data_IF_796191484641
#
_entry.id   IF_796191484641
#
_cell.length_a   1.000
_cell.length_b   1.000
_cell.length_c   1.000
_cell.angle_alpha   90.00
_cell.angle_beta   90.00
_cell.angle_gamma   90.00
#
_symmetry.space_group_name_H-M   'P 1'
#
loop_
_entity.id
_entity.type
_entity.pdbx_description
1 polymer ?
#
# COMPACT_ATOMS: atom_id res chain seq x y z
N UNK A 1 43.13 5.69 61.63
CA UNK A 1 43.50 6.78 60.88
C UNK A 1 43.91 6.02 59.53
N UNK A 2 42.66 5.60 58.65
CA UNK A 2 42.67 5.13 57.08
C UNK A 2 41.46 6.00 56.36
N UNK A 3 42.74 6.50 55.34
CA UNK A 3 41.48 7.41 54.56
C UNK A 3 40.92 6.41 53.72
N UNK A 4 39.59 6.28 53.47
CA UNK A 4 38.98 5.63 51.88
C UNK A 4 38.82 6.60 50.86
N UNK A 5 39.50 6.54 49.97
CA UNK A 5 39.44 7.15 48.53
C UNK A 5 38.63 7.28 47.85
N UNK A 6 37.45 8.30 47.40
CA UNK A 6 36.45 8.54 46.87
C UNK A 6 36.53 8.09 45.18
N UNK A 7 36.37 7.12 45.09
CA UNK A 7 36.29 6.88 43.32
C UNK A 7 35.35 7.17 42.55
N UNK A 8 36.13 8.69 42.06
CA UNK A 8 34.49 8.84 40.85
C UNK A 8 34.56 7.91 39.97
N UNK A 9 33.16 7.95 39.43
CA UNK A 9 32.35 7.60 38.98
C UNK A 9 31.71 7.88 37.70
N UNK A 10 32.55 8.59 37.12
CA UNK A 10 32.55 9.37 35.89
C UNK A 10 32.33 8.44 34.78
N UNK A 11 31.44 8.02 34.08
CA UNK A 11 31.49 6.82 33.21
C UNK A 11 30.01 6.25 32.66
N UNK A 12 29.31 7.13 32.51
CA UNK A 12 28.24 6.43 31.26
C UNK A 12 27.41 7.66 31.34
N UNK A 13 27.40 8.78 30.19
CA UNK A 13 26.41 9.64 29.88
C UNK A 13 25.49 8.54 28.67
N UNK A 14 24.89 7.83 29.28
CA UNK A 14 23.56 7.29 29.03
C UNK A 14 22.66 8.46 28.34
N UNK A 15 22.96 9.17 26.80
CA UNK A 15 21.56 9.63 26.01
C UNK A 15 19.99 9.49 27.33
N UNK A 16 19.84 10.49 27.93
CA UNK A 16 18.52 10.15 28.75
C UNK A 16 17.95 10.57 27.32
N UNK A 17 17.20 9.08 26.94
CA UNK A 17 16.26 9.59 25.62
C UNK A 17 14.96 10.43 26.15
N UNK A 18 14.57 11.63 25.24
CA UNK A 18 13.55 12.70 26.00
C UNK A 18 12.39 11.72 25.61
N UNK A 19 11.83 11.45 26.27
CA UNK A 19 10.84 10.46 26.21
C UNK A 19 9.38 11.03 25.63
N UNK A 20 9.26 12.54 25.95
CA UNK A 20 8.47 13.20 25.92
C UNK A 20 8.11 13.21 24.08
N UNK A 21 9.66 13.49 23.36
CA UNK A 21 9.84 13.71 21.84
C UNK A 21 10.11 12.11 21.13
N UNK A 22 10.21 10.57 21.81
CA UNK A 22 10.78 9.53 21.42
C UNK A 22 9.92 9.37 20.17
N UNK A 23 8.47 9.06 19.29
CA UNK A 23 7.77 9.02 18.64
C UNK A 23 8.10 10.44 17.25
N UNK A 24 8.74 11.31 17.63
CA UNK A 24 8.83 12.76 16.73
C UNK A 24 9.76 12.48 15.56
N UNK A 25 9.24 12.74 14.43
CA UNK A 25 9.33 12.73 13.14
C UNK A 25 10.68 13.79 12.98
N UNK A 26 11.92 13.23 13.01
CA UNK A 26 13.01 13.52 12.53
C UNK A 26 13.32 13.88 11.10
N UNK A 27 13.24 13.28 10.35
CA UNK A 27 13.15 13.33 8.59
C UNK A 27 12.35 12.17 8.00
N UNK A 28 11.87 12.82 6.70
CA UNK A 28 11.62 12.04 5.39
C UNK A 28 12.14 11.74 4.48
N UNK A 29 12.21 10.90 3.74
CA UNK A 29 13.14 10.74 2.57
C UNK A 29 11.64 10.35 1.68
N UNK A 30 12.12 10.88 0.47
CA UNK A 30 11.19 10.37 -1.08
C UNK A 30 12.22 9.61 -2.07
N UNK A 31 12.08 8.83 -2.54
CA UNK A 31 12.46 8.27 -3.73
C UNK A 31 11.63 7.28 -4.78
N UNK A 32 11.77 7.59 -6.17
CA UNK A 32 11.44 7.44 -6.93
C UNK A 32 11.24 5.71 -7.37
N UNK A 33 10.44 4.41 -6.83
CA UNK A 33 10.79 3.54 -7.14
C UNK A 33 10.05 2.93 -8.92
N UNK A 34 10.04 1.58 -8.86
CA UNK A 34 8.91 1.24 -10.26
C UNK A 34 8.08 0.27 -9.93
N UNK A 35 7.04 -0.12 -10.11
CA UNK A 35 5.88 -0.87 -9.96
C UNK A 35 6.08 -2.24 -10.56
N UNK A 36 5.32 -2.90 -10.46
CA UNK A 36 4.72 -4.41 -11.04
C UNK A 36 5.08 -4.53 -12.71
N UNK A 37 4.33 -3.01 -13.20
CA UNK A 37 3.74 -2.52 -14.52
C UNK A 37 5.32 -2.04 -15.05
N UNK A 38 6.18 -1.54 -14.50
CA UNK A 38 7.21 -0.96 -14.75
C UNK A 38 7.13 0.64 -14.94
N UNK A 39 6.12 1.05 -14.34
CA UNK A 39 5.72 2.46 -14.47
C UNK A 39 6.67 3.11 -12.80
N UNK A 40 7.22 4.53 -12.91
CA UNK A 40 7.66 4.59 -11.94
C UNK A 40 5.99 4.88 -10.30
N UNK A 41 6.45 4.38 -9.20
CA UNK A 41 5.83 5.51 -8.46
C UNK A 41 6.47 5.67 -7.38
N UNK A 42 5.98 6.14 -6.12
CA UNK A 42 6.67 6.92 -4.92
C UNK A 42 6.82 6.10 -3.89
N UNK A 43 8.02 5.97 -2.91
CA UNK A 43 8.41 5.51 -1.97
C UNK A 43 8.78 6.13 -1.17
N UNK A 44 8.63 6.35 0.39
CA UNK A 44 8.79 7.59 1.45
C UNK A 44 9.52 6.64 2.43
N UNK A 45 10.61 6.86 3.36
CA UNK A 45 10.85 6.32 4.55
C UNK A 45 11.09 7.93 5.75
N UNK A 46 10.30 7.17 6.92
CA UNK A 46 9.82 7.92 7.68
C UNK A 46 10.94 8.00 8.87
N UNK A 47 11.68 8.77 9.66
CA UNK A 47 13.03 8.43 10.39
C UNK A 47 12.29 9.01 11.50
N UNK A 48 12.37 8.69 12.49
CA UNK A 48 12.09 8.70 14.32
C UNK A 48 13.43 9.82 15.07
N UNK A 49 13.00 9.71 16.08
CA UNK A 49 14.03 10.25 17.31
C UNK A 49 14.61 9.35 17.71
N UNK A 50 13.90 8.20 17.94
CA UNK A 50 14.20 6.86 18.57
C UNK A 50 15.00 6.10 17.33
N UNK A 51 15.75 6.59 16.34
CA UNK A 51 15.70 5.67 15.61
C UNK A 51 15.38 4.57 14.71
N UNK A 52 13.93 4.59 15.24
CA UNK A 52 13.31 3.72 14.30
C UNK A 52 12.90 4.33 12.82
N UNK A 53 12.69 3.46 12.38
CA UNK A 53 12.13 3.85 10.46
C UNK A 53 11.16 3.27 10.27
N UNK A 54 10.29 3.98 9.37
CA UNK A 54 9.08 3.26 8.68
C UNK A 54 9.21 3.66 7.24
N UNK A 55 8.80 2.72 6.34
CA UNK A 55 9.00 2.94 5.20
C UNK A 55 7.27 2.81 4.14
N UNK A 56 6.95 3.55 3.29
CA UNK A 56 6.17 3.28 2.58
C UNK A 56 5.77 3.63 1.32
N UNK A 57 5.52 2.85 0.26
CA UNK A 57 5.22 2.66 -0.98
C UNK A 57 3.43 3.15 -1.61
N UNK A 58 3.80 4.24 -2.41
CA UNK A 58 1.92 5.04 -2.77
C UNK A 58 1.77 4.06 -4.41
N UNK A 59 1.28 2.70 -3.91
CA UNK A 59 0.75 1.98 -5.84
C UNK A 59 -0.18 3.31 -6.38
N UNK A 60 0.24 2.94 -7.84
CA UNK A 60 -0.83 3.17 -8.72
C UNK A 60 -2.02 2.47 -8.77
N UNK A 61 -3.09 2.99 -9.17
CA UNK A 61 -4.19 2.57 -9.59
C UNK A 61 -4.11 1.98 -11.18
N UNK A 62 -5.05 0.34 -12.18
CA UNK A 62 -5.12 0.64 -13.00
C UNK A 62 -6.25 1.40 -13.87
N UNK A 63 -6.86 1.59 -13.04
CA UNK A 63 -7.94 2.69 -13.93
C UNK A 63 -7.98 3.97 -12.65
N UNK A 64 -8.83 5.21 -12.98
CA UNK A 64 -8.91 6.27 -12.16
C UNK A 64 -10.30 6.68 -12.34
N UNK A 65 -10.36 7.21 -10.66
CA UNK A 65 -12.07 7.71 -10.80
C UNK A 65 -12.37 9.32 -10.58
N UNK A 66 -13.33 9.43 -11.10
CA UNK A 66 -13.44 11.14 -10.84
C UNK A 66 -13.30 12.18 -9.83
N UNK A 67 -13.88 11.21 -8.85
CA UNK A 67 -13.36 11.96 -7.45
C UNK A 67 -12.23 11.54 -6.91
N UNK A 68 -11.45 11.03 -7.48
CA UNK A 68 -9.70 10.60 -6.41
C UNK A 68 -9.03 11.33 -6.83
N UNK A 69 -8.31 11.66 -5.72
CA UNK A 69 -7.49 12.68 -5.86
C UNK A 69 -6.18 13.07 -6.66
N UNK A 70 -5.32 13.73 -6.76
CA UNK A 70 -4.25 13.72 -7.79
C UNK A 70 -3.12 12.98 -7.48
N UNK A 71 -2.67 12.04 -8.74
CA UNK A 71 -1.43 11.60 -8.21
C UNK A 71 -0.66 12.72 -9.12
N UNK A 72 0.23 12.87 -8.30
CA UNK A 72 1.35 14.13 -9.60
C UNK A 72 2.10 13.47 -9.95
N UNK A 73 2.39 13.56 -11.71
CA UNK A 73 2.96 12.71 -12.31
C UNK A 73 3.55 13.79 -13.13
N UNK A 74 5.20 13.91 -13.70
CA UNK A 74 6.06 14.67 -14.16
C UNK A 74 5.67 15.24 -15.24
N UNK A 75 4.58 14.66 -16.12
CA UNK A 75 4.39 15.14 -17.61
C UNK A 75 5.58 15.10 -18.58
N UNK A 76 6.58 14.97 -18.56
CA UNK A 76 8.25 15.10 -19.09
C UNK A 76 7.86 14.08 -19.78
N UNK A 77 7.62 14.25 -20.86
CA UNK A 77 7.35 12.84 -22.67
C UNK A 77 8.94 11.95 -22.49
N UNK A 78 10.23 12.96 -22.20
CA UNK A 78 11.32 12.34 -22.18
C UNK A 78 11.68 11.53 -21.53
N UNK A 79 11.11 11.21 -20.38
CA UNK A 79 11.21 10.26 -18.99
C UNK A 79 10.06 9.44 -19.38
N UNK A 80 10.10 7.85 -18.86
CA UNK A 80 8.73 7.36 -19.03
C UNK A 80 7.65 7.74 -19.49
N UNK A 81 7.62 8.56 -20.53
CA UNK A 81 6.26 8.85 -21.04
C UNK A 81 5.62 9.43 -20.32
N UNK A 82 6.31 10.40 -19.73
CA UNK A 82 5.44 10.98 -18.86
C UNK A 82 4.96 11.29 -17.52
N UNK A 83 5.42 9.69 -17.37
CA UNK A 83 4.77 8.81 -16.01
C UNK A 83 5.69 9.31 -14.74
N UNK A 84 6.85 10.09 -14.95
CA UNK A 84 7.96 10.07 -13.78
C UNK A 84 7.59 10.96 -12.79
N UNK A 85 7.92 10.80 -11.42
CA UNK A 85 7.23 10.83 -10.05
C UNK A 85 8.39 11.77 -9.69
N UNK A 86 9.25 12.52 -10.20
CA UNK A 86 10.26 13.37 -9.69
C UNK A 86 9.81 14.64 -8.71
N UNK A 87 9.11 15.31 -9.39
CA UNK A 87 7.96 16.41 -8.96
C UNK A 87 7.52 15.49 -7.07
N UNK A 88 6.62 14.94 -7.24
CA UNK A 88 6.55 14.22 -5.71
C UNK A 88 7.74 13.98 -4.88
N UNK A 89 8.61 13.66 -5.52
CA UNK A 89 9.28 13.05 -4.89
C UNK A 89 10.07 14.19 -3.81
N UNK A 90 10.40 15.50 -4.78
CA UNK A 90 10.84 16.83 -4.82
C UNK A 90 9.94 17.15 -3.42
N UNK A 91 8.78 17.44 -3.95
CA UNK A 91 7.82 17.45 -2.36
C UNK A 91 7.77 16.84 -0.89
N UNK A 92 8.43 15.53 -1.49
CA UNK A 92 8.66 14.70 -0.07
C UNK A 92 9.69 15.57 0.64
N UNK A 93 10.46 15.66 -0.22
CA UNK A 93 12.50 15.62 0.58
C UNK A 93 12.17 17.31 0.57
N UNK A 94 11.43 18.14 0.41
CA UNK A 94 10.93 19.65 1.04
C UNK A 94 10.10 19.84 1.42
N UNK A 95 9.07 20.12 0.89
CA UNK A 95 7.58 20.65 1.87
C UNK A 95 7.36 19.35 2.61
N UNK A 96 6.74 17.96 2.31
CA UNK A 96 6.42 17.35 3.71
C UNK A 96 7.49 17.12 4.62
N UNK A 97 8.73 17.05 4.36
CA UNK A 97 10.03 16.81 5.23
C UNK A 97 9.62 18.12 6.42
N UNK A 98 9.62 19.31 5.60
CA UNK A 98 9.61 20.19 6.19
C UNK A 98 8.35 20.64 7.53
N UNK A 99 7.14 20.31 6.60
CA UNK A 99 6.04 20.24 7.46
C UNK A 99 5.52 19.35 9.33
N UNK A 100 6.49 17.89 8.18
CA UNK A 100 6.35 16.78 9.40
C UNK A 100 7.45 16.86 10.50
N UNK A 101 8.17 17.77 10.51
CA UNK A 101 9.45 17.90 11.60
C UNK A 101 8.79 17.94 12.83
N UNK A 102 9.33 17.02 13.57
CA UNK A 102 8.73 17.01 15.35
C UNK A 102 7.30 16.94 15.54
N UNK A 103 6.59 16.52 14.08
CA UNK A 103 5.47 16.00 14.19
C UNK A 103 5.62 14.05 15.05
N UNK A 104 4.68 13.86 16.36
CA UNK A 104 4.47 12.68 16.52
C UNK A 104 3.55 11.94 15.48
N UNK A 105 4.66 10.80 15.36
CA UNK A 105 4.13 9.49 14.41
C UNK A 105 3.22 8.58 14.39
N UNK A 106 2.60 8.82 15.49
CA UNK A 106 1.88 7.72 16.42
C UNK A 106 0.25 8.33 16.04
N UNK A 107 0.26 10.04 16.04
CA UNK A 107 -0.81 10.91 16.02
C UNK A 107 -0.53 10.79 13.99
N UNK A 108 -1.37 9.44 13.64
CA UNK A 108 -2.25 9.47 12.16
C UNK A 108 -2.81 10.51 11.82
N UNK A 109 -3.53 11.41 12.54
CA UNK A 109 -4.47 12.36 12.20
C UNK A 109 -3.87 13.46 12.13
N UNK A 110 -2.92 14.08 12.93
CA UNK A 110 -2.01 15.40 13.23
C UNK A 110 -0.89 15.03 11.83
N UNK A 111 -0.60 13.87 11.46
CA UNK A 111 0.17 13.81 10.39
C UNK A 111 -0.22 13.58 9.65
N UNK A 112 -1.41 13.37 8.89
CA UNK A 112 -2.08 13.05 7.42
C UNK A 112 -2.73 14.51 7.36
N UNK A 113 -3.32 15.58 8.87
CA UNK A 113 -3.57 17.08 8.45
C UNK A 113 -2.24 18.47 8.45
N UNK A 114 -1.15 17.68 8.60
CA UNK A 114 -0.11 18.68 8.31
C UNK A 114 0.34 18.29 6.87
N UNK A 115 0.24 17.30 6.67
CA UNK A 115 0.06 17.30 4.59
C UNK A 115 -0.62 17.80 3.80
N UNK A 116 -2.01 18.07 4.26
CA UNK A 116 -3.02 18.15 3.70
C UNK A 116 -2.97 19.58 3.64
N UNK A 117 -2.72 20.07 5.08
CA UNK A 117 -2.61 21.55 5.06
C UNK A 117 -1.76 22.11 4.46
N UNK A 118 -0.65 21.70 4.48
CA UNK A 118 0.71 21.98 3.08
C UNK A 118 0.58 22.19 2.06
N UNK A 119 -0.38 21.15 1.58
CA UNK A 119 -1.09 21.06 0.12
C UNK A 119 -1.76 21.92 -0.26
N UNK A 120 -2.41 22.53 0.49
CA UNK A 120 -3.56 23.50 0.58
C UNK A 120 -4.69 23.50 -0.49
N UNK A 121 -4.65 22.42 -1.39
CA UNK A 121 -5.83 21.86 -2.40
C UNK A 121 -6.92 20.73 -2.09
N UNK A 122 -7.71 20.65 -2.64
CA UNK A 122 -9.51 19.96 -2.35
C UNK A 122 -8.46 18.27 -3.12
N UNK A 123 -8.14 18.16 -3.94
CA UNK A 123 -7.80 17.53 -4.69
C UNK A 123 -6.41 17.12 -4.49
N UNK A 124 -5.37 17.92 -3.91
CA UNK A 124 -3.94 17.29 -3.41
C UNK A 124 -3.05 17.29 -4.63
N UNK A 125 -3.19 18.57 -5.41
CA UNK A 125 -2.82 18.44 -6.91
C UNK A 125 -1.54 19.22 -6.67
N UNK A 126 -1.09 20.06 -5.69
CA UNK A 126 0.08 20.56 -5.43
C UNK A 126 1.42 19.82 -4.86
N UNK A 127 1.15 18.96 -3.79
CA UNK A 127 1.75 17.92 -3.24
C UNK A 127 2.23 16.40 -4.01
N UNK A 128 1.07 16.08 -4.55
CA UNK A 128 0.52 14.98 -4.64
C UNK A 128 0.03 13.97 -3.73
N UNK A 129 -1.42 13.58 -4.39
CA UNK A 129 -1.81 12.45 -3.72
C UNK A 129 -0.86 10.92 -3.08
N UNK A 130 0.23 10.90 -4.35
CA UNK A 130 1.05 9.68 -4.14
C UNK A 130 2.31 10.23 -3.11
N UNK A 131 2.54 11.22 -3.23
CA UNK A 131 3.49 11.69 -1.86
C UNK A 131 2.97 11.71 -0.66
N UNK A 132 1.27 12.28 -0.26
CA UNK A 132 1.35 12.47 0.74
C UNK A 132 0.60 11.03 1.35
N UNK A 133 0.41 9.78 0.38
CA UNK A 133 -0.24 8.40 0.73
C UNK A 133 1.09 7.68 1.28
N UNK A 134 2.44 8.21 0.27
CA UNK A 134 3.49 7.27 0.85
C UNK A 134 4.07 7.43 2.39
N UNK A 135 4.24 9.16 2.39
CA UNK A 135 4.24 9.68 3.66
C UNK A 135 3.16 8.62 4.44
N UNK A 136 2.32 9.35 4.64
CA UNK A 136 1.57 8.52 5.97
C UNK A 136 1.51 6.94 6.35
N UNK A 137 1.82 6.31 5.09
CA UNK A 137 2.21 4.63 5.57
C UNK A 137 3.43 4.30 6.06
N UNK A 138 3.90 5.24 5.40
CA UNK A 138 5.89 5.21 6.20
C UNK A 138 5.75 5.54 7.57
N UNK A 139 4.99 6.77 7.91
CA UNK A 139 4.49 7.32 9.51
C UNK A 139 4.23 5.83 10.12
N UNK A 140 3.11 5.62 10.08
CA UNK A 140 3.01 4.54 10.32
C UNK A 140 3.17 3.42 10.88
N UNK A 141 4.08 2.85 9.74
CA UNK A 141 5.26 1.99 10.15
C UNK A 141 5.96 2.59 10.99
N UNK A 142 6.33 3.47 10.51
CA UNK A 142 7.73 3.88 11.92
C UNK A 142 6.91 4.48 13.65
N UNK A 143 5.92 4.19 13.42
CA UNK A 143 5.74 4.61 14.87
C UNK A 143 5.17 3.18 15.18
N UNK A 144 4.80 2.37 14.39
CA UNK A 144 4.63 0.93 14.86
C UNK A 144 5.52 0.18 14.99
N UNK A 145 6.78 0.20 14.49
CA UNK A 145 8.26 -0.15 14.39
C UNK A 145 8.60 0.66 16.05
N UNK A 146 8.29 1.33 16.01
CA UNK A 146 8.82 2.44 17.69
C UNK A 146 8.83 1.37 18.59
N UNK A 147 7.29 1.44 18.64
CA UNK A 147 6.35 0.63 19.72
C UNK A 147 6.84 -0.56 19.35
N UNK A 148 7.01 -1.33 19.06
CA UNK A 148 7.67 -3.06 18.96
C UNK A 148 5.92 -3.57 18.48
N UNK A 149 5.28 -2.81 17.96
CA UNK A 149 3.76 -3.30 17.53
C UNK A 149 3.92 -3.92 16.44
N UNK A 150 3.17 -4.97 15.50
CA UNK A 150 2.61 -5.00 14.61
C UNK A 150 1.61 -3.95 13.74
N UNK A 151 1.87 -3.28 12.13
CA UNK A 151 1.00 -2.39 12.17
C UNK A 151 -0.50 -2.68 12.27
N UNK A 152 -0.98 -3.95 11.86
CA UNK A 152 -2.41 -4.07 11.77
C UNK A 152 -3.07 -3.46 13.00
N UNK A 153 -1.95 -4.04 14.65
CA UNK A 153 -2.26 -3.88 15.49
C UNK A 153 -2.28 -2.07 16.08
N UNK A 154 -1.11 -1.61 15.60
CA UNK A 154 -1.38 -0.28 15.20
C UNK A 154 -2.45 0.58 15.19
N UNK A 155 -2.74 0.22 13.70
CA UNK A 155 -3.90 0.58 13.38
C UNK A 155 -5.14 0.02 14.28
N UNK A 156 -5.26 -0.85 13.87
CA UNK A 156 -6.90 -1.59 14.23
C UNK A 156 -7.03 -2.01 15.89
N UNK A 157 -5.88 -1.23 16.72
CA UNK A 157 -5.70 -1.50 17.80
C UNK A 157 -6.39 -2.79 18.70
N UNK A 158 -7.01 -3.14 19.17
CA UNK A 158 -7.41 -3.80 20.30
C UNK A 158 -7.90 -5.27 19.75
N UNK A 159 -8.96 -4.43 18.96
CA UNK A 159 -10.00 -4.94 18.16
C UNK A 159 -9.27 -5.81 16.97
N UNK A 160 -8.19 -5.10 16.60
CA UNK A 160 -7.64 -5.65 15.16
C UNK A 160 -7.14 -7.07 15.40
N UNK A 161 -7.70 -8.19 15.28
CA UNK A 161 -7.29 -9.55 15.40
C UNK A 161 -8.23 -10.39 14.26
N UNK A 162 -8.81 -10.02 13.12
CA UNK A 162 -9.76 -10.92 12.07
C UNK A 162 -9.51 -10.26 11.04
N UNK A 163 -8.80 -11.47 10.26
CA UNK A 163 -8.17 -11.03 8.72
C UNK A 163 -10.22 -11.74 7.94
N UNK A 164 -9.79 -10.86 7.04
CA UNK A 164 -10.99 -10.27 6.30
C UNK A 164 -11.73 -11.31 5.61
N UNK A 165 -12.53 -12.16 4.96
CA UNK A 165 -12.73 -13.01 4.22
C UNK A 165 -11.65 -12.32 2.75
N UNK A 166 -11.15 -13.60 2.02
CA UNK A 166 -10.04 -13.23 1.13
C UNK A 166 -11.09 -12.53 0.38
N UNK A 167 -11.13 -11.72 -1.38
CA UNK A 167 -12.16 -11.44 -2.34
C UNK A 167 -10.90 -11.24 -3.32
N UNK A 168 -10.84 -12.82 -4.32
CA UNK A 168 -9.74 -13.29 -5.33
C UNK A 168 -10.35 -12.55 -6.36
N UNK A 169 -9.99 -11.73 -7.16
CA UNK A 169 -10.10 -11.45 -9.15
C UNK A 169 -9.67 -13.00 -9.47
N UNK A 170 -10.18 -13.11 -10.53
CA UNK A 170 -10.58 -14.40 -11.07
C UNK A 170 -10.62 -14.09 -12.79
N UNK A 171 -11.60 -13.52 -13.18
CA UNK A 171 -11.99 -12.69 -14.82
C UNK A 171 -11.76 -11.33 -14.68
N UNK A 172 -11.40 -11.03 -15.79
CA UNK A 172 -11.46 -9.87 -16.38
C UNK A 172 -11.99 -8.82 -17.43
N UNK A 173 -12.84 -7.88 -17.38
CA UNK A 173 -13.21 -7.37 -18.62
C UNK A 173 -13.08 -5.59 -18.59
N UNK A 174 -14.14 -4.83 -18.88
CA UNK A 174 -13.80 -3.57 -19.41
C UNK A 174 -12.53 -3.14 -19.38
N UNK A 175 -12.26 -1.93 -18.58
CA UNK A 175 -11.38 -1.16 -19.28
C UNK A 175 -9.61 -1.99 -18.03
N UNK A 176 -10.05 -3.15 -17.54
CA UNK A 176 -8.70 -4.02 -17.14
C UNK A 176 -8.09 -4.80 -18.20
N UNK A 177 -8.83 -5.36 -19.07
CA UNK A 177 -8.60 -6.87 -20.23
C UNK A 177 -9.12 -5.87 -21.45
N UNK A 178 -8.07 -6.33 -22.78
CA UNK A 178 -8.50 -5.96 -24.41
C UNK A 178 -9.64 -6.91 -24.42
N UNK A 179 -10.90 -7.16 -24.09
CA UNK A 179 -11.54 -8.38 -24.30
C UNK A 179 -12.98 -7.77 -24.66
N UNK A 180 -14.27 -8.69 -24.75
CA UNK A 180 -15.40 -8.73 -25.20
C UNK A 180 -16.27 -8.36 -23.90
N UNK A 181 -15.83 -8.74 -22.82
CA UNK A 181 -16.78 -8.72 -21.27
C UNK A 181 -16.23 -7.09 -20.86
N UNK A 182 -17.33 -7.08 -20.50
CA UNK A 182 -18.15 -5.34 -20.16
C UNK A 182 -17.64 -4.99 -18.95
N UNK A 183 -18.25 -5.88 -17.42
CA UNK A 183 -17.75 -5.66 -16.05
C UNK A 183 -15.98 -5.95 -15.75
N UNK A 184 -15.67 -5.22 -15.35
CA UNK A 184 -14.34 -4.84 -14.77
C UNK A 184 -13.54 -6.29 -14.31
N UNK A 185 -14.25 -6.64 -12.89
CA UNK A 185 -13.79 -7.62 -12.06
C UNK A 185 -14.85 -8.26 -11.96
N UNK A 186 -14.42 -9.95 -11.99
CA UNK A 186 -15.23 -10.52 -11.70
C UNK A 186 -14.60 -11.31 -10.05
N UNK A 187 -15.04 -11.45 -9.01
CA UNK A 187 -14.29 -12.07 -7.86
C UNK A 187 -15.39 -13.08 -7.00
N UNK A 188 -14.44 -14.00 -6.73
CA UNK A 188 -14.69 -14.67 -5.13
C UNK A 188 -14.43 -14.52 -4.13
N UNK A 189 -15.30 -15.11 -3.28
CA UNK A 189 -15.68 -14.95 -1.69
C UNK A 189 -15.79 -16.14 -1.27
N UNK A 190 -14.64 -16.68 -0.46
CA UNK A 190 -15.09 -18.06 -0.06
C UNK A 190 -15.47 -17.83 2.12
N UNK A 191 -16.49 -17.72 1.74
CA UNK A 191 -17.39 -17.30 2.99
C UNK A 191 -17.69 -18.15 4.14
N UNK A 192 -17.49 -19.42 3.50
CA UNK A 192 -18.05 -20.28 4.26
C UNK A 192 -16.50 -20.99 5.03
N UNK A 193 -15.52 -20.74 4.72
CA UNK A 193 -14.12 -21.38 4.65
C UNK A 193 -13.83 -21.50 6.61
N UNK A 194 -13.31 -22.33 7.01
CA UNK A 194 -12.70 -22.68 8.21
C UNK A 194 -11.62 -21.44 8.85
N UNK A 195 -11.08 -21.34 8.20
CA UNK A 195 -9.51 -19.98 8.05
C UNK A 195 -9.56 -19.46 6.78
N UNK A 196 -8.69 -18.24 6.91
CA UNK A 196 -7.94 -17.64 6.06
C UNK A 196 -6.99 -18.67 5.41
N UNK A 197 -6.08 -19.36 5.54
CA UNK A 197 -5.56 -20.45 5.03
C UNK A 197 -6.79 -21.39 4.18
N UNK A 198 -7.47 -21.61 4.33
CA UNK A 198 -8.40 -22.63 3.99
C UNK A 198 -9.03 -21.88 2.74
N UNK A 199 -9.54 -20.51 2.99
CA UNK A 199 -10.07 -19.83 2.28
C UNK A 199 -9.24 -19.13 1.15
N UNK A 200 -7.77 -19.26 1.22
CA UNK A 200 -6.59 -18.94 0.33
C UNK A 200 -6.67 -20.47 -1.18
N UNK A 201 -6.43 -21.47 -0.08
CA UNK A 201 -6.34 -22.77 -0.52
C UNK A 201 -7.69 -23.02 -1.87
N UNK A 202 -9.10 -22.85 -1.32
CA UNK A 202 -10.38 -22.40 -2.29
C UNK A 202 -10.11 -22.12 -3.49
N UNK A 203 -10.03 -20.53 -3.25
CA UNK A 203 -9.57 -19.76 -3.99
C UNK A 203 -8.57 -19.90 -5.33
N UNK A 204 -7.45 -20.34 -4.84
CA UNK A 204 -6.27 -21.04 -5.61
C UNK A 204 -7.03 -22.03 -6.79
N UNK A 205 -7.66 -23.52 -6.10
CA UNK A 205 -7.86 -24.35 -6.34
C UNK A 205 -9.33 -23.71 -7.38
N UNK A 206 -10.06 -23.16 -7.21
CA UNK A 206 -11.06 -22.58 -8.47
C UNK A 206 -10.53 -21.84 -9.82
N UNK A 207 -9.60 -20.72 -9.03
CA UNK A 207 -8.64 -20.18 -10.17
C UNK A 207 -7.87 -21.51 -11.31
N UNK A 208 -7.25 -22.09 -10.61
CA UNK A 208 -6.68 -22.88 -11.55
C UNK A 208 -7.71 -24.30 -12.43
N UNK A 209 -9.08 -24.44 -11.72
CA UNK A 209 -10.13 -24.81 -12.46
C UNK A 209 -10.65 -24.34 -13.66
N UNK A 210 -10.86 -22.90 -13.24
CA UNK A 210 -11.49 -22.43 -14.14
C UNK A 210 -10.37 -21.86 -15.41
N UNK A 211 -9.01 -21.96 -15.18
CA UNK A 211 -7.70 -21.96 -16.61
C UNK A 211 -8.33 -23.25 -17.34
N UNK A 212 -8.18 -24.75 -16.28
CA UNK A 212 -8.75 -25.62 -17.22
C UNK A 212 -9.42 -25.53 -18.08
N UNK A 213 -10.78 -25.27 -17.70
CA UNK A 213 -12.26 -24.82 -18.42
C UNK A 213 -11.75 -23.81 -19.47
N UNK A 214 -11.22 -23.20 -19.29
CA UNK A 214 -11.28 -22.20 -20.38
C UNK A 214 -10.18 -22.82 -21.47
N UNK A 215 -9.10 -23.01 -21.60
CA UNK A 215 -8.39 -23.57 -21.83
C UNK A 215 -9.24 -24.92 -22.57
N UNK A 216 -9.98 -25.69 -21.75
CA UNK A 216 -10.64 -27.10 -22.21
C UNK A 216 -11.35 -26.38 -23.65
N UNK A 217 -12.22 -25.33 -23.42
CA UNK A 217 -12.85 -24.80 -25.18
C UNK A 217 -12.06 -23.79 -25.51
N UNK A 218 -10.72 -23.86 -25.97
CA UNK A 218 -9.99 -23.29 -26.30
C UNK A 218 -10.14 -21.80 -26.29
N UNK A 219 -10.31 -20.98 -24.94
CA UNK A 219 -10.06 -19.94 -24.50
C UNK A 219 -8.90 -19.36 -24.37
N UNK A 220 -8.33 -18.18 -23.77
CA UNK A 220 -7.38 -17.39 -23.74
C UNK A 220 -7.49 -17.41 -22.27
N UNK A 221 -5.89 -17.88 -21.84
CA UNK A 221 -5.78 -18.12 -19.95
C UNK A 221 -4.71 -16.94 -20.03
N UNK A 222 -4.59 -15.78 -20.74
CA UNK A 222 -3.61 -14.45 -20.15
C UNK A 222 -4.39 -13.93 -19.33
N UNK A 223 -3.48 -13.07 -18.60
CA UNK A 223 -4.22 -12.37 -17.46
C UNK A 223 -4.25 -11.14 -17.44
N UNK A 224 -5.11 -10.40 -17.18
CA UNK A 224 -5.55 -8.82 -17.07
C UNK A 224 -4.39 -8.13 -16.33
N UNK A 225 -4.48 -6.93 -16.10
CA UNK A 225 -3.41 -6.05 -15.48
C UNK A 225 -4.02 -6.28 -13.63
N UNK A 226 -4.75 -6.81 -13.39
CA UNK A 226 -5.29 -7.18 -11.84
C UNK A 226 -5.52 -8.85 -11.49
N UNK A 227 -4.86 -9.26 -12.80
CA UNK A 227 -4.62 -10.83 -12.40
C UNK A 227 -5.49 -11.97 -12.69
N UNK A 228 -6.59 -11.43 -12.89
CA UNK A 228 -7.65 -11.93 -13.44
C UNK A 228 -7.75 -12.64 -14.85
N UNK A 229 -8.42 -13.84 -15.48
CA UNK A 229 -7.99 -14.18 -16.77
C UNK A 229 -8.78 -13.59 -18.01
N UNK A 230 -8.29 -13.26 -19.02
CA UNK A 230 -9.04 -12.54 -19.83
C UNK A 230 -9.69 -12.93 -21.96
N UNK A 231 -10.66 -13.76 -21.47
CA UNK A 231 -11.03 -14.47 -22.05
C UNK A 231 -12.14 -13.73 -22.77
N UNK A 232 -12.01 -14.11 -24.86
CA UNK A 232 -13.57 -13.31 -25.16
C UNK A 232 -14.63 -14.40 -24.84
N UNK A 233 -15.49 -13.35 -24.30
CA UNK A 233 -17.37 -14.42 -23.81
C UNK A 233 -18.14 -13.48 -24.73
N UNK A 234 -19.01 -14.17 -25.00
CA UNK A 234 -20.55 -13.84 -25.88
C UNK A 234 -21.01 -12.76 -24.79
N UNK A 235 -20.95 -12.54 -22.92
CA UNK A 235 -21.24 -12.14 -22.80
C UNK A 235 -21.05 -11.99 -21.05
N UNK A 236 -21.12 -10.84 -20.34
CA UNK A 236 -21.12 -11.33 -18.79
C UNK A 236 -21.80 -12.73 -17.86
N UNK A 237 -22.88 -12.35 -18.45
CA UNK A 237 -23.78 -14.21 -17.59
C UNK A 237 -23.03 -15.28 -17.92
N UNK A 238 -22.23 -15.41 -18.98
CA UNK A 238 -21.29 -16.25 -19.76
C UNK A 238 -19.44 -16.40 -19.00
N UNK A 239 -19.09 -15.06 -18.59
CA UNK A 239 -18.09 -15.21 -17.51
C UNK A 239 -18.77 -15.41 -15.98
N UNK A 240 -19.55 -15.48 -15.61
CA UNK A 240 -20.25 -15.66 -14.02
C UNK A 240 -20.59 -17.26 -14.62
N UNK A 241 -20.85 -17.80 -15.36
CA UNK A 241 -21.29 -19.52 -15.53
C UNK A 241 -20.05 -20.31 -15.62
N UNK A 242 -18.82 -19.13 -16.27
CA UNK A 242 -17.81 -20.26 -16.01
C UNK A 242 -17.46 -20.07 -14.61
N UNK A 243 -17.48 -19.20 -13.84
CA UNK A 243 -16.90 -19.04 -12.38
C UNK A 243 -17.46 -20.32 -12.15
N UNK A 244 -19.04 -20.15 -12.02
CA UNK A 244 -19.77 -20.90 -11.31
C UNK A 244 -19.10 -22.60 -11.99
N UNK A 245 -19.32 -23.13 -13.05
CA UNK A 245 -18.51 -24.23 -13.24
C UNK A 245 -16.91 -24.58 -12.66
N UNK A 246 -16.45 -23.49 -12.64
CA UNK A 246 -14.94 -23.60 -11.60
C UNK A 246 -14.86 -23.92 -10.49
N UNK A 247 -15.87 -23.11 -9.91
CA UNK A 247 -16.52 -23.47 -8.30
C UNK A 247 -16.92 -25.05 -8.22
N UNK A 248 -17.66 -25.78 -8.73
CA UNK A 248 -18.58 -27.08 -9.09
C UNK A 248 -17.14 -27.93 -9.35
N UNK A 249 -16.07 -27.89 -10.27
CA UNK A 249 -15.43 -28.79 -10.24
C UNK A 249 -14.25 -28.81 -9.45
N UNK A 250 -13.89 -27.30 -9.02
CA UNK A 250 -12.91 -27.45 -7.82
C UNK A 250 -13.60 -28.02 -6.09
N UNK A 251 -15.15 -28.39 -6.16
CA UNK A 251 -15.30 -29.10 -4.77
C UNK A 251 -15.90 -28.00 -3.59
#
# INVERSE_FOLDING_TARGET
>A
MSSLSKRDRSGSMGKDLDMENFLAIEKVIGREIIDSRGNPTVEAEVYLRSGAIGRGAAPSGASTGEFEALELRDGDKSRFGGKGVTKAVENINTVINDALKGVDASDIYAVDAAMIAADGTKDKSNLGANAILAVSIASACAAANALAIPLYRFLGGVNGNKLPVPMMNILNGGAHAANTVDVQEFMIMPVGAPSFKEALRWCAEVFHALAALLKSKGLATSVGDEGGFAPDLASDEEAIQYILDAVKDAG
#
